data_IF_839217616853
#
_entry.id   IF_839217616853
#
_cell.length_a   1.000
_cell.length_b   1.000
_cell.length_c   1.000
_cell.angle_alpha   90.00
_cell.angle_beta   90.00
_cell.angle_gamma   90.00
#
_symmetry.space_group_name_H-M   'P 1'
#
loop_
_entity.id
_entity.type
_entity.pdbx_description
1 polymer ?
#
# COMPACT_ATOMS: atom_id res chain seq x y z
N UNK A 1 -2.10 -16.48 4.58
CA UNK A 1 -0.94 -15.27 4.65
C UNK A 1 -1.54 -14.28 5.14
N UNK A 2 -0.16 -13.22 5.06
CA UNK A 2 -0.79 -12.47 6.35
C UNK A 2 -0.61 -11.34 5.39
N UNK A 3 -1.38 -10.14 5.45
CA UNK A 3 -1.18 -8.80 4.46
C UNK A 3 -1.13 -7.54 5.69
N UNK A 4 -0.13 -6.53 5.03
CA UNK A 4 0.26 -5.44 5.60
C UNK A 4 0.16 -4.17 4.62
N UNK A 5 0.06 -3.29 5.05
CA UNK A 5 -0.02 -1.43 4.98
C UNK A 5 1.50 -1.04 5.58
N UNK A 6 2.82 -0.78 4.57
CA UNK A 6 3.53 0.09 5.57
C UNK A 6 4.35 -1.42 6.30
N UNK A 7 4.06 -2.57 6.68
CA UNK A 7 4.25 -3.47 7.59
C UNK A 7 3.73 -3.73 8.60
N UNK A 8 2.59 -2.77 8.78
CA UNK A 8 1.44 -2.64 9.49
C UNK A 8 0.29 -4.06 9.11
N UNK A 9 -0.25 -4.53 10.13
CA UNK A 9 -1.26 -5.41 9.58
C UNK A 9 -2.78 -4.69 9.52
N UNK A 10 -3.41 -5.07 8.39
CA UNK A 10 -4.51 -4.21 7.81
C UNK A 10 -5.61 -5.36 7.64
N UNK A 11 -5.82 -6.30 8.77
CA UNK A 11 -6.95 -7.32 9.02
C UNK A 11 -7.41 -6.48 10.37
N UNK A 12 -8.83 -6.56 10.63
CA UNK A 12 -9.50 -6.00 11.61
C UNK A 12 -9.69 -7.49 13.07
N UNK A 13 -8.83 -8.24 12.81
CA UNK A 13 -8.44 -9.46 13.79
C UNK A 13 -7.54 -10.28 12.95
N UNK A 14 -6.15 -9.81 13.27
CA UNK A 14 -4.91 -10.51 12.39
C UNK A 14 -5.01 -12.07 13.00
N UNK A 15 -5.45 -12.34 14.09
CA UNK A 15 -5.37 -13.35 14.71
C UNK A 15 -6.74 -14.35 15.01
N UNK A 16 -7.76 -13.75 15.37
CA UNK A 16 -8.83 -14.55 15.63
C UNK A 16 -9.95 -14.44 13.99
N UNK A 17 -9.73 -14.08 13.23
CA UNK A 17 -10.21 -14.08 11.82
C UNK A 17 -9.82 -13.25 10.31
N UNK A 18 -8.53 -14.37 10.18
CA UNK A 18 -7.67 -14.21 8.77
C UNK A 18 -7.97 -14.25 7.66
N UNK A 19 -9.74 -14.04 7.62
CA UNK A 19 -10.33 -13.92 6.10
C UNK A 19 -10.71 -12.32 5.68
N UNK A 20 -10.91 -11.80 6.82
CA UNK A 20 -11.11 -10.56 6.63
C UNK A 20 -10.15 -9.31 6.49
N UNK A 21 -9.28 -9.37 5.40
CA UNK A 21 -8.69 -7.99 4.65
C UNK A 21 -9.57 -7.53 3.95
N UNK A 22 -8.87 -6.33 4.07
CA UNK A 22 -8.88 -4.93 3.00
C UNK A 22 -7.93 -5.55 1.72
N UNK A 23 -7.99 -5.27 0.66
CA UNK A 23 -6.95 -4.82 -0.15
C UNK A 23 -6.83 -3.47 -0.70
N UNK A 24 -6.02 -3.25 -0.37
CA UNK A 24 -5.86 -1.38 -0.24
C UNK A 24 -5.96 -1.22 -1.96
N UNK A 25 -6.22 0.31 -2.43
CA UNK A 25 -5.63 0.64 -3.74
C UNK A 25 -5.00 0.62 -4.69
N UNK A 26 -4.61 -0.28 -5.65
CA UNK A 26 -3.06 -0.78 -5.78
C UNK A 26 -2.83 0.58 -6.28
N UNK A 27 -3.22 1.24 -6.98
CA UNK A 27 -2.60 2.41 -7.65
C UNK A 27 -1.64 3.46 -6.44
N UNK A 28 -2.73 3.69 -5.83
CA UNK A 28 -2.21 4.25 -4.33
C UNK A 28 -0.50 3.37 -4.21
N UNK A 29 -0.31 2.62 -4.34
CA UNK A 29 0.99 1.91 -3.90
C UNK A 29 1.83 1.98 -4.98
N UNK A 30 3.25 1.99 -4.46
CA UNK A 30 4.27 2.29 -4.96
C UNK A 30 5.00 1.11 -5.25
N UNK A 31 4.76 -0.20 -4.31
CA UNK A 31 5.23 -1.41 -4.29
C UNK A 31 4.04 -2.17 -3.76
N UNK A 32 4.21 -3.68 -3.98
CA UNK A 32 3.55 -5.20 -3.35
C UNK A 32 5.07 -5.77 -3.43
N UNK A 33 4.81 -6.05 -2.04
CA UNK A 33 6.04 -6.62 -1.97
C UNK A 33 5.60 -8.48 -1.39
N UNK A 34 6.09 -9.55 -1.70
CA UNK A 34 5.43 -10.42 -1.84
C UNK A 34 6.78 -11.25 -1.13
N UNK A 35 6.72 -11.70 0.30
CA UNK A 35 7.71 -12.67 1.09
C UNK A 35 7.04 -14.38 1.08
N UNK A 36 7.87 -15.03 0.53
CA UNK A 36 7.49 -16.27 0.70
C UNK A 36 8.77 -17.31 1.77
N UNK A 37 8.14 -18.09 2.41
CA UNK A 37 8.89 -18.82 3.41
C UNK A 37 9.90 -18.48 4.61
N UNK A 38 10.87 -18.71 5.37
CA UNK A 38 11.61 -18.09 6.30
C UNK A 38 10.93 -16.74 6.49
N UNK A 39 11.29 -15.26 5.27
CA UNK A 39 11.41 -14.46 5.21
C UNK A 39 10.07 -13.63 5.68
N UNK A 40 9.29 -14.40 5.81
CA UNK A 40 7.53 -14.31 6.58
C UNK A 40 7.99 -14.00 8.09
N UNK A 41 8.75 -15.01 8.67
CA UNK A 41 8.44 -15.19 9.92
C UNK A 41 8.35 -13.58 11.08
N UNK A 42 9.02 -12.64 10.31
CA UNK A 42 9.05 -11.16 11.29
C UNK A 42 7.94 -10.53 10.77
N UNK A 43 7.26 -10.90 9.80
CA UNK A 43 5.69 -9.97 9.90
C UNK A 43 4.18 -11.03 10.69
N UNK A 44 4.55 -11.72 11.64
CA UNK A 44 4.09 -12.35 12.73
C UNK A 44 3.84 -13.85 12.59
N UNK A 45 2.77 -14.59 13.42
CA UNK A 45 2.86 -15.82 13.51
C UNK A 45 2.27 -16.12 12.76
N UNK A 46 1.14 -15.50 11.64
CA UNK A 46 0.34 -16.17 10.82
C UNK A 46 0.55 -16.38 9.99
N UNK A 47 2.09 -16.11 9.75
CA UNK A 47 3.07 -16.36 8.18
C UNK A 47 3.48 -17.45 7.42
N UNK A 48 2.62 -18.83 7.73
CA UNK A 48 2.50 -19.71 7.37
C UNK A 48 2.42 -20.49 6.03
N UNK A 49 1.54 -19.71 5.54
CA UNK A 49 1.35 -19.03 3.62
C UNK A 49 2.08 -17.92 3.25
N UNK A 50 3.02 -17.28 3.66
CA UNK A 50 3.45 -16.17 3.39
C UNK A 50 3.07 -14.80 3.60
N UNK A 51 3.65 -13.81 3.51
CA UNK A 51 3.22 -12.48 3.82
C UNK A 51 3.28 -11.26 2.74
N UNK A 52 2.01 -10.64 2.66
CA UNK A 52 2.01 -9.39 1.42
C UNK A 52 2.23 -8.31 2.38
N UNK A 53 2.76 -7.37 1.58
CA UNK A 53 3.26 -5.89 2.26
C UNK A 53 2.73 -4.75 0.92
N UNK A 54 1.74 -4.13 0.82
CA UNK A 54 1.38 -3.27 0.11
C UNK A 54 3.00 -1.96 1.17
N UNK A 55 3.20 -1.18 -0.16
CA UNK A 55 3.86 -0.10 0.37
C UNK A 55 3.39 1.35 -0.04
N UNK A 56 2.77 2.26 0.22
CA UNK A 56 2.68 3.89 -0.05
C UNK A 56 3.64 3.72 -0.76
N UNK A 57 3.28 5.46 -0.87
CA UNK A 57 4.10 6.64 -1.65
C UNK A 57 5.22 7.26 -0.94
N UNK A 58 6.32 7.18 -0.41
CA UNK A 58 7.20 8.11 0.20
C UNK A 58 6.89 9.55 -0.09
N UNK A 59 7.43 10.35 0.85
CA UNK A 59 7.25 12.06 0.74
C UNK A 59 8.53 11.94 0.28
N UNK A 60 8.35 12.94 -1.13
CA UNK A 60 9.38 13.27 -2.28
C UNK A 60 10.38 14.20 -1.39
N UNK A 61 11.71 13.92 -1.85
CA UNK A 61 12.82 14.87 -1.60
C UNK A 61 12.57 16.17 -2.17
N UNK A 62 12.45 16.50 -3.05
CA UNK A 62 11.70 17.93 -3.83
C UNK A 62 10.31 17.90 -4.29
N UNK A 63 9.78 19.04 -4.84
CA UNK A 63 8.38 18.60 -5.38
C UNK A 63 8.29 17.81 -6.32
N UNK A 64 6.79 16.90 -6.22
CA UNK A 64 6.45 16.06 -7.02
C UNK A 64 5.03 16.03 -7.26
N UNK A 65 4.60 16.35 -8.29
CA UNK A 65 3.58 16.48 -8.73
C UNK A 65 3.13 15.36 -9.50
N UNK A 66 1.87 14.08 -9.57
CA UNK A 66 1.73 13.01 -10.76
C UNK A 66 0.11 13.19 -10.65
N UNK A 67 -0.58 13.45 -12.33
CA UNK A 67 -2.09 12.79 -11.78
C UNK A 67 -2.17 11.81 -12.84
N UNK A 68 -2.83 10.73 -12.88
CA UNK A 68 -3.41 9.58 -13.54
C UNK A 68 -5.12 9.62 -13.79
N UNK A 69 -4.98 9.41 -15.46
CA UNK A 69 -6.58 8.99 -15.73
C UNK A 69 -6.39 7.93 -16.50
N UNK A 70 -7.41 6.85 -16.00
CA UNK A 70 -7.76 5.58 -16.26
C UNK A 70 -9.15 5.51 -17.08
N UNK A 71 -9.15 5.11 -18.22
CA UNK A 71 -10.59 4.46 -18.60
C UNK A 71 -10.57 2.94 -19.04
N UNK A 72 -11.17 2.46 -19.41
CA UNK A 72 -11.74 1.10 -19.20
C UNK A 72 -13.06 0.72 -20.16
N UNK A 73 -13.41 -0.65 -19.87
CA UNK A 73 -14.45 -1.16 -20.53
C UNK A 73 -16.03 -1.14 -19.43
N UNK A 74 -17.20 -1.33 -19.90
CA UNK A 74 -18.00 -0.78 -19.35
C UNK A 74 -18.32 0.19 -18.59
N UNK A 75 -17.62 1.29 -18.96
CA UNK A 75 -17.47 2.89 -18.44
C UNK A 75 -17.26 3.41 -17.58
N UNK A 76 -15.43 2.22 -17.30
CA UNK A 76 -14.49 2.43 -15.97
C UNK A 76 -14.01 3.67 -16.23
N UNK A 77 -14.04 4.61 -15.57
CA UNK A 77 -13.24 5.83 -15.49
C UNK A 77 -12.94 6.29 -14.09
N UNK A 78 -11.42 6.46 -13.82
CA UNK A 78 -11.00 6.74 -12.05
C UNK A 78 -9.82 7.62 -12.62
N UNK A 79 -10.36 8.90 -12.13
CA UNK A 79 -9.21 10.33 -11.50
C UNK A 79 -7.76 9.51 -10.25
N UNK A 80 -6.46 10.19 -10.60
CA UNK A 80 -6.04 10.13 -9.15
C UNK A 80 -4.90 11.22 -9.41
N UNK A 81 -4.69 11.62 -7.93
CA UNK A 81 -3.83 13.24 -7.82
C UNK A 81 -2.42 12.87 -6.69
N UNK A 82 -0.82 12.89 -7.09
CA UNK A 82 -0.66 12.97 -5.83
C UNK A 82 -0.13 14.22 -6.10
N UNK A 83 0.46 14.89 -4.93
CA UNK A 83 1.31 16.33 -4.98
C UNK A 83 2.13 16.22 -3.42
N UNK A 84 3.80 15.97 -3.54
CA UNK A 84 4.22 16.17 -2.49
C UNK A 84 5.51 16.87 -2.62
N UNK A 85 6.12 17.57 -1.36
CA UNK A 85 6.51 17.89 -1.12
C UNK A 85 7.73 18.23 0.24
N UNK A 86 8.81 18.49 -0.15
CA UNK A 86 10.02 18.83 1.21
C UNK A 86 10.58 20.21 1.47
N UNK A 87 10.04 20.76 2.51
CA UNK A 87 10.68 21.57 3.21
C UNK A 87 12.01 21.49 4.46
N UNK A 88 13.34 21.42 3.88
CA UNK A 88 14.05 21.30 4.80
C UNK A 88 14.25 19.77 5.42
N UNK A 89 13.47 19.33 6.35
CA UNK A 89 13.36 18.57 7.66
C UNK A 89 11.87 18.22 7.70
N UNK A 90 11.21 18.76 6.75
CA UNK A 90 9.56 18.22 7.28
C UNK A 90 9.19 18.45 5.79
N UNK A 91 8.29 17.17 5.58
CA UNK A 91 7.59 16.94 4.34
C UNK A 91 6.39 16.86 3.94
N UNK A 92 5.58 16.70 2.87
CA UNK A 92 4.00 16.42 3.19
C UNK A 92 3.95 15.66 1.71
N UNK A 93 3.35 14.32 1.56
CA UNK A 93 2.73 13.84 0.60
C UNK A 93 0.78 13.71 0.99
N UNK A 94 0.07 14.49 0.03
CA UNK A 94 -1.30 14.36 -0.53
C UNK A 94 -1.35 13.65 -1.53
N UNK A 95 -2.41 12.62 -1.33
CA UNK A 95 -2.98 11.39 -2.39
C UNK A 95 -4.21 11.03 -2.59
N UNK A 96 -4.80 11.65 -3.56
CA UNK A 96 -6.28 11.53 -3.89
C UNK A 96 -6.85 10.57 -5.01
N UNK A 97 -7.90 9.79 -4.95
CA UNK A 97 -8.69 9.39 -5.84
C UNK A 97 -9.89 9.74 -6.03
#
# INVERSE_FOLDING_TARGET
>A
ITMMEDGVLIGPAPYSAPAAYYVPNVNRMDAVEVLKGPASIKYGPHTVGGAINFVTADVPSAFDAKASVSFGSDGYEKYEGRIGNSLGNAGFLIDGL
#
